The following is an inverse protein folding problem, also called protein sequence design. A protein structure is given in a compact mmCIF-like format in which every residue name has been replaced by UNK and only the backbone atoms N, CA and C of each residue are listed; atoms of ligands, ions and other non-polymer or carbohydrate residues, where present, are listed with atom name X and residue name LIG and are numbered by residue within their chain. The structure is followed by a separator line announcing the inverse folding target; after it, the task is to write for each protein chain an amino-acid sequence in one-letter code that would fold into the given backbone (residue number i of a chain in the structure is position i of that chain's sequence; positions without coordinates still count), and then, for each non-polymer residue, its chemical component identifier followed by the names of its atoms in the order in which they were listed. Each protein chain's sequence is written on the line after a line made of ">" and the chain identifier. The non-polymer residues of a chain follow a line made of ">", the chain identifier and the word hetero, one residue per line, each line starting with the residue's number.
data_IF_677613214403
#
_entry.id   IF_677613214403
#
_cell.length_a   1.000
_cell.length_b   1.000
_cell.length_c   1.000
_cell.angle_alpha   90.00
_cell.angle_beta   90.00
_cell.angle_gamma   90.00
#
_symmetry.space_group_name_H-M   'P 1'
#
loop_
_entity.id
_entity.type
_entity.pdbx_description
1 polymer ?
#
# COMPACT_ATOMS: atom_id res chain seq x y z
N UNK A 1 40.38 11.25 -37.46
CA UNK A 1 41.61 10.44 -36.54
C UNK A 1 41.02 8.94 -35.73
N UNK A 2 41.51 7.77 -35.67
CA UNK A 2 40.69 6.68 -35.31
C UNK A 2 42.19 6.30 -34.86
N UNK A 3 41.71 6.19 -33.11
CA UNK A 3 42.95 5.25 -32.56
C UNK A 3 41.75 4.15 -31.66
N UNK A 4 41.94 3.00 -31.76
CA UNK A 4 41.81 2.38 -31.16
C UNK A 4 42.40 1.55 -29.99
N UNK A 5 41.62 0.44 -29.42
CA UNK A 5 41.91 -0.55 -28.58
C UNK A 5 42.95 0.08 -26.94
N UNK A 6 41.81 -0.88 -26.23
CA UNK A 6 41.97 -1.99 -25.54
C UNK A 6 40.34 -2.69 -24.45
N UNK A 7 39.73 -3.21 -24.84
CA UNK A 7 40.21 -4.70 -24.20
C UNK A 7 40.31 -4.43 -22.79
N UNK A 8 39.73 -5.24 -21.69
CA UNK A 8 38.71 -6.21 -21.31
C UNK A 8 38.31 -6.24 -19.52
N UNK A 9 36.95 -7.23 -19.66
CA UNK A 9 36.29 -6.98 -17.91
C UNK A 9 37.40 -7.73 -16.97
N UNK A 10 37.28 -7.19 -15.85
CA UNK A 10 37.86 -8.06 -14.12
C UNK A 10 36.23 -8.40 -14.35
N UNK A 11 36.16 -10.31 -14.63
CA UNK A 11 35.67 -11.10 -13.94
C UNK A 11 35.89 -11.79 -12.90
N UNK A 12 35.10 -12.08 -11.53
CA UNK A 12 35.54 -12.87 -10.54
C UNK A 12 35.01 -12.20 -8.82
N UNK A 13 34.54 -12.98 -7.95
CA UNK A 13 34.01 -14.08 -8.10
C UNK A 13 32.18 -13.69 -7.03
N UNK A 14 31.71 -14.41 -7.28
CA UNK A 14 30.26 -15.28 -6.68
C UNK A 14 31.19 -16.37 -5.46
N UNK A 15 30.42 -15.52 -4.06
CA UNK A 15 30.71 -16.39 -2.75
C UNK A 15 28.94 -16.23 -2.34
N UNK A 16 28.78 -17.65 -2.67
CA UNK A 16 27.71 -18.39 -1.78
C UNK A 16 27.22 -18.29 -0.46
N UNK A 17 26.96 -18.01 0.61
CA UNK A 17 26.70 -18.37 1.58
C UNK A 17 25.04 -18.88 1.73
N UNK A 18 25.96 -20.07 1.72
CA UNK A 18 24.35 -20.68 2.36
C UNK A 18 23.95 -21.04 3.74
N UNK A 19 23.09 -20.32 4.37
CA UNK A 19 22.50 -20.53 5.53
C UNK A 19 21.47 -21.75 5.66
N UNK A 20 21.85 -22.87 5.84
CA UNK A 20 21.13 -23.86 6.07
C UNK A 20 20.07 -24.04 7.39
N UNK A 21 18.54 -23.71 7.36
CA UNK A 21 17.92 -24.67 7.96
C UNK A 21 18.05 -24.01 9.66
N UNK A 22 16.34 -23.94 10.20
CA UNK A 22 16.27 -23.82 11.32
C UNK A 22 14.90 -23.29 11.34
N UNK A 23 13.77 -23.66 11.20
CA UNK A 23 12.24 -23.50 11.45
C UNK A 23 12.32 -23.70 13.25
N UNK A 24 12.16 -22.79 13.79
CA UNK A 24 11.67 -22.46 15.20
C UNK A 24 10.34 -21.69 15.29
N UNK A 25 9.81 -21.80 15.15
CA UNK A 25 8.60 -20.51 15.50
C UNK A 25 8.48 -20.49 16.82
N UNK A 26 9.03 -18.99 17.05
CA UNK A 26 9.40 -18.07 18.15
C UNK A 26 8.48 -17.20 18.15
N UNK A 27 7.19 -17.01 18.44
CA UNK A 27 6.22 -16.47 19.06
C UNK A 27 6.80 -14.99 19.53
N UNK A 28 7.24 -13.89 19.19
CA UNK A 28 7.65 -12.76 19.59
C UNK A 28 6.59 -12.21 19.88
N UNK A 29 6.01 -12.22 20.97
CA UNK A 29 5.22 -11.06 21.73
C UNK A 29 6.50 -9.93 21.60
N UNK A 30 6.06 -8.81 21.34
CA UNK A 30 6.80 -7.58 21.65
C UNK A 30 6.50 -7.06 22.78
N UNK A 31 6.55 -6.92 24.05
CA UNK A 31 6.32 -5.79 24.60
C UNK A 31 7.82 -4.21 24.21
N UNK A 32 6.79 -3.00 23.88
CA UNK A 32 7.85 -2.21 23.57
C UNK A 32 6.93 -0.68 22.88
N UNK A 33 6.09 -0.53 24.42
CA UNK A 33 5.91 1.20 24.45
C UNK A 33 7.39 2.12 24.60
N UNK A 34 7.29 2.54 23.59
CA UNK A 34 8.42 3.57 23.37
C UNK A 34 7.37 5.42 22.96
N UNK A 35 7.52 6.03 23.67
CA UNK A 35 7.10 7.44 23.17
C UNK A 35 7.22 7.96 22.21
N UNK A 36 7.70 8.27 20.97
CA UNK A 36 7.66 9.15 20.07
C UNK A 36 6.51 10.06 19.91
N UNK A 37 7.15 11.21 20.99
CA UNK A 37 6.14 12.59 20.62
C UNK A 37 7.08 12.82 19.68
N UNK A 38 5.99 12.97 18.36
CA UNK A 38 6.01 14.11 16.99
C UNK A 38 5.26 13.46 16.06
N UNK A 39 4.13 12.31 16.05
CA UNK A 39 3.10 11.82 15.05
C UNK A 39 2.20 12.19 14.88
N UNK A 40 1.49 13.23 16.18
CA UNK A 40 0.13 13.09 16.22
C UNK A 40 -1.29 14.39 15.39
N UNK A 41 0.09 14.84 14.53
CA UNK A 41 -0.49 15.64 13.13
C UNK A 41 -1.24 14.94 12.32
N UNK A 42 -0.83 13.57 11.90
CA UNK A 42 -0.90 12.67 10.94
C UNK A 42 -1.83 11.63 11.28
N UNK A 43 -2.44 11.40 12.08
CA UNK A 43 -2.97 9.89 12.48
C UNK A 43 -4.41 10.24 12.59
N UNK A 44 -4.91 11.32 12.84
CA UNK A 44 -6.22 12.56 12.67
C UNK A 44 -6.67 11.85 11.32
N UNK A 45 -6.37 12.12 10.70
CA UNK A 45 -7.03 11.76 9.00
C UNK A 45 -7.08 10.47 8.37
N UNK A 46 -6.14 9.36 8.94
CA UNK A 46 -6.02 7.74 8.78
C UNK A 46 -7.18 7.02 9.78
N UNK A 47 -7.86 7.42 10.18
CA UNK A 47 -8.91 6.64 11.09
C UNK A 47 -10.05 5.63 9.73
N UNK A 48 -9.25 5.53 8.56
CA UNK A 48 -10.40 4.35 7.76
C UNK A 48 -9.25 3.82 7.04
N UNK A 49 -8.55 2.81 7.81
CA UNK A 49 -7.86 2.12 7.51
C UNK A 49 -8.53 0.63 7.51
N UNK A 50 -8.85 -0.39 6.84
CA UNK A 50 -9.87 -1.53 6.51
C UNK A 50 -9.78 -2.33 8.66
N UNK A 51 -10.80 -2.53 9.25
CA UNK A 51 -10.57 -2.76 10.13
C UNK A 51 -10.57 -4.10 10.62
N UNK A 52 -9.62 -4.88 11.25
CA UNK A 52 -9.70 -6.29 11.52
C UNK A 52 -10.67 -7.24 12.01
N UNK A 53 -10.93 -8.27 11.11
CA UNK A 53 -11.40 -9.61 11.41
C UNK A 53 -12.28 -9.23 13.01
N UNK A 54 -13.06 -10.33 13.55
CA UNK A 54 -13.82 -11.04 14.42
C UNK A 54 -12.93 -12.23 14.15
N UNK A 55 -11.86 -12.75 15.65
CA UNK A 55 -12.13 -14.11 15.64
C UNK A 55 -12.79 -15.26 16.22
N UNK A 56 -12.66 -16.50 15.72
CA UNK A 56 -13.62 -17.54 15.45
C UNK A 56 -13.54 -17.63 17.13
N UNK A 57 -15.11 -18.59 16.91
CA UNK A 57 -15.06 -19.80 18.15
C UNK A 57 -14.33 -20.81 18.26
N UNK A 58 -13.87 -21.01 19.45
CA UNK A 58 -13.20 -22.39 19.72
C UNK A 58 -14.34 -23.60 19.51
N UNK A 59 -13.89 -24.80 19.06
CA UNK A 59 -14.49 -25.92 18.95
C UNK A 59 -14.85 -26.50 20.17
N UNK A 60 -15.97 -27.60 20.45
CA UNK A 60 -15.82 -27.83 21.45
C UNK A 60 -15.10 -29.51 22.04
N UNK A 61 -14.77 -30.19 23.01
CA UNK A 61 -14.44 -31.19 22.96
C UNK A 61 -15.30 -32.01 22.81
N UNK A 62 -14.90 -33.76 22.54
CA UNK A 62 -15.47 -35.21 22.31
C UNK A 62 -15.74 -35.66 24.06
N UNK A 63 -16.44 -36.32 24.03
CA UNK A 63 -16.55 -37.03 25.07
C UNK A 63 -16.77 -38.56 24.92
N UNK A 64 -15.86 -39.28 25.94
CA UNK A 64 -16.20 -41.05 25.76
C UNK A 64 -15.13 -41.49 24.82
N UNK A 65 -14.29 -40.97 24.28
CA UNK A 65 -13.74 -41.37 22.61
C UNK A 65 -13.97 -40.85 22.12
N UNK A 66 -15.18 -40.21 21.62
CA UNK A 66 -15.63 -39.37 20.48
C UNK A 66 -14.24 -38.15 19.80
N UNK A 67 -14.43 -37.67 18.60
CA UNK A 67 -13.43 -36.43 18.62
C UNK A 67 -14.09 -35.64 18.75
N UNK A 68 -13.91 -34.56 18.94
CA UNK A 68 -14.82 -32.94 19.18
C UNK A 68 -15.06 -32.20 17.85
N UNK A 69 -16.07 -31.09 17.78
CA UNK A 69 -16.29 -30.83 17.01
C UNK A 69 -15.81 -29.41 16.52
N UNK A 70 -15.00 -29.38 15.68
CA UNK A 70 -14.56 -27.98 15.07
C UNK A 70 -14.96 -26.98 15.52
N UNK A 71 -14.57 -25.59 15.90
CA UNK A 71 -14.70 -24.44 15.88
C UNK A 71 -15.02 -23.38 14.29
N UNK A 72 -16.00 -22.41 15.23
CA UNK A 72 -16.11 -21.41 13.77
C UNK A 72 -14.80 -20.50 13.29
N UNK A 73 -14.39 -20.70 11.54
CA UNK A 73 -13.52 -19.48 11.50
C UNK A 73 -14.68 -17.95 12.02
N UNK A 74 -13.43 -17.28 11.66
CA UNK A 74 -14.12 -15.87 12.48
C UNK A 74 -13.97 -15.01 11.08
N UNK A 75 -15.44 -13.76 11.28
CA UNK A 75 -15.49 -12.98 10.39
C UNK A 75 -14.35 -12.20 10.14
N UNK A 76 -14.07 -12.02 8.03
CA UNK A 76 -13.03 -11.51 7.72
C UNK A 76 -13.19 -9.62 8.06
N UNK A 77 -12.06 -9.61 8.09
CA UNK A 77 -11.93 -7.87 7.93
C UNK A 77 -12.31 -6.98 7.08
N UNK A 78 -12.41 -5.99 6.90
CA UNK A 78 -13.37 -4.67 6.58
C UNK A 78 -11.56 -4.51 5.37
N UNK A 79 -11.32 -4.91 3.85
CA UNK A 79 -9.79 -4.94 3.55
C UNK A 79 -10.08 -3.11 3.14
N UNK A 80 -8.96 -2.50 2.52
CA UNK A 80 -8.87 -1.22 2.50
C UNK A 80 -8.89 0.39 3.04
N UNK A 81 -7.25 0.50 2.87
CA UNK A 81 -7.16 2.00 3.15
C UNK A 81 -7.90 2.50 1.76
N UNK A 82 -8.27 3.91 1.86
CA UNK A 82 -9.12 4.58 0.81
C UNK A 82 -9.87 4.35 0.50
N UNK A 83 -11.41 4.53 0.81
CA UNK A 83 -12.81 4.21 0.30
C UNK A 83 -12.80 5.01 -0.58
N UNK A 84 -13.69 5.78 -1.26
CA UNK A 84 -14.60 6.44 -2.29
C UNK A 84 -15.13 7.56 -1.02
N UNK A 85 -15.80 7.32 -0.21
CA UNK A 85 -15.94 7.86 1.06
C UNK A 85 -14.94 8.90 1.63
N UNK A 86 -13.77 7.91 1.70
CA UNK A 86 -12.87 8.59 2.70
C UNK A 86 -11.91 9.65 1.86
N UNK A 87 -11.89 9.95 0.47
CA UNK A 87 -11.31 10.71 -0.53
C UNK A 87 -11.82 12.00 -0.16
N UNK A 88 -10.70 12.75 -0.54
CA UNK A 88 -10.41 14.13 -0.23
C UNK A 88 -12.00 14.88 -0.49
N UNK A 89 -12.90 16.08 0.36
CA UNK A 89 -13.88 16.38 0.26
C UNK A 89 -13.49 17.95 -0.01
N UNK A 90 -12.73 18.17 -1.59
CA UNK A 90 -12.31 19.52 -1.67
C UNK A 90 -12.35 19.46 -3.12
N UNK A 91 -12.16 20.49 -4.05
CA UNK A 91 -12.38 20.35 -4.84
C UNK A 91 -11.00 20.46 -5.64
N UNK A 92 -11.06 19.71 -7.20
CA UNK A 92 -9.30 19.70 -7.70
C UNK A 92 -8.51 20.60 -7.63
N UNK A 93 -8.69 21.64 -7.87
CA UNK A 93 -7.72 23.05 -7.75
C UNK A 93 -7.16 22.78 -6.42
N UNK A 94 -7.81 22.51 -5.54
CA UNK A 94 -6.69 22.16 -4.20
C UNK A 94 -6.53 20.82 -3.71
N UNK A 95 -6.54 19.97 -4.60
CA UNK A 95 -5.91 18.59 -4.35
C UNK A 95 -4.62 18.75 -4.28
N UNK A 96 -3.92 18.58 -3.44
CA UNK A 96 -2.60 17.86 -3.58
C UNK A 96 -1.93 16.74 -4.03
N UNK A 97 -0.66 16.82 -3.98
CA UNK A 97 0.09 15.59 -4.24
C UNK A 97 -0.50 14.49 -4.04
N UNK A 98 -0.21 14.36 -2.54
CA UNK A 98 -0.90 13.52 -1.59
C UNK A 98 -2.50 12.94 -1.84
N UNK A 99 -3.23 13.88 -2.13
CA UNK A 99 -4.69 14.05 -2.24
C UNK A 99 -4.89 13.04 -3.45
N UNK A 100 -4.02 13.14 -4.88
CA UNK A 100 -4.52 12.77 -5.92
C UNK A 100 -3.59 11.47 -6.02
N UNK A 101 -2.64 10.92 -4.92
CA UNK A 101 -1.82 9.60 -5.23
C UNK A 101 -2.73 8.67 -4.43
N UNK A 102 -4.19 9.00 -3.02
CA UNK A 102 -5.06 9.01 -2.29
C UNK A 102 -6.10 8.61 -3.45
N UNK A 103 -6.53 9.37 -4.37
CA UNK A 103 -7.39 8.95 -5.15
C UNK A 103 -6.99 8.28 -6.13
N UNK A 104 -5.65 7.78 -7.00
CA UNK A 104 -5.00 6.78 -7.43
C UNK A 104 -5.04 5.52 -7.24
N UNK A 105 -4.64 5.60 -5.87
CA UNK A 105 -4.81 4.24 -5.00
C UNK A 105 -5.98 3.54 -4.79
N UNK A 106 -7.12 4.49 -4.55
CA UNK A 106 -8.18 3.67 -4.27
C UNK A 106 -9.31 3.31 -5.52
N UNK A 107 -8.70 4.15 -6.50
CA UNK A 107 -9.24 3.82 -7.99
C UNK A 107 -8.50 2.12 -8.32
N UNK A 108 -7.24 2.12 -8.50
CA UNK A 108 -6.48 1.07 -9.00
C UNK A 108 -6.50 0.23 -7.86
N UNK A 109 -7.34 0.15 -6.40
CA UNK A 109 -7.17 -1.11 -5.50
C UNK A 109 -8.50 -1.62 -5.60
N UNK A 110 -9.68 -0.62 -6.46
CA UNK A 110 -10.95 -1.45 -6.55
C UNK A 110 -11.91 -0.64 -5.77
N UNK A 111 -11.46 0.16 -4.97
CA UNK A 111 -12.12 0.85 -3.35
C UNK A 111 -13.31 1.98 -4.07
N UNK A 112 -13.19 2.26 -5.22
CA UNK A 112 -13.48 3.51 -5.87
C UNK A 112 -13.89 2.82 -7.16
N UNK A 113 -15.36 3.70 -7.66
CA UNK A 113 -14.97 3.52 -9.43
C UNK A 113 -14.38 4.86 -10.17
N UNK A 114 -13.43 5.07 -11.48
CA UNK A 114 -12.99 5.74 -11.74
C UNK A 114 -14.14 7.10 -12.10
N UNK A 115 -15.27 6.38 -12.66
CA UNK A 115 -16.51 7.17 -13.12
C UNK A 115 -17.17 8.41 -11.57
N UNK A 116 -17.14 8.04 -10.84
CA UNK A 116 -17.52 8.24 -9.25
C UNK A 116 -16.59 9.34 -8.96
N UNK A 117 -15.42 9.17 -8.98
CA UNK A 117 -13.71 9.49 -8.90
C UNK A 117 -13.85 11.17 -10.02
N UNK A 118 -14.15 10.22 -11.09
CA UNK A 118 -13.86 11.65 -12.16
C UNK A 118 -14.93 12.77 -11.84
N UNK A 119 -16.41 12.30 -11.66
CA UNK A 119 -17.64 13.32 -11.05
C UNK A 119 -17.11 14.14 -9.78
N UNK A 120 -17.47 13.31 -8.77
CA UNK A 120 -16.96 14.13 -7.57
C UNK A 120 -15.60 15.42 -7.80
N UNK A 121 -14.56 15.08 -8.46
CA UNK A 121 -13.43 15.90 -8.36
C UNK A 121 -13.99 16.51 -10.09
N UNK A 122 -14.64 16.67 -10.89
CA UNK A 122 -14.79 17.46 -11.96
C UNK A 122 -13.86 17.21 -12.77
N UNK A 123 -13.28 15.97 -12.90
CA UNK A 123 -12.19 15.52 -13.58
C UNK A 123 -12.74 14.50 -15.21
N UNK A 124 -11.94 14.20 -16.11
CA UNK A 124 -12.03 13.42 -17.37
C UNK A 124 -11.48 12.07 -16.25
N UNK A 125 -11.99 10.89 -16.61
CA UNK A 125 -10.94 9.41 -16.23
C UNK A 125 -10.43 9.61 -16.78
N UNK A 126 -9.84 10.22 -18.36
CA UNK A 126 -8.37 10.31 -18.63
C UNK A 126 -7.45 10.49 -18.06
N UNK A 127 -8.01 12.06 -17.28
CA UNK A 127 -7.03 12.49 -16.49
C UNK A 127 -6.93 11.69 -15.63
N UNK A 128 -7.86 10.97 -14.67
CA UNK A 128 -7.19 10.04 -13.66
C UNK A 128 -6.64 9.05 -14.25
N UNK A 129 -6.53 8.60 -15.18
CA UNK A 129 -5.60 7.34 -15.98
C UNK A 129 -4.25 7.95 -15.99
N UNK A 130 -4.22 9.59 -16.51
CA UNK A 130 -2.71 10.18 -16.71
C UNK A 130 -1.97 10.46 -14.76
N UNK A 131 -2.80 10.90 -14.21
CA UNK A 131 -2.31 10.03 -12.65
C UNK A 131 -2.38 9.43 -12.09
N UNK A 132 -2.63 8.00 -12.39
CA UNK A 132 -2.53 6.10 -11.95
C UNK A 132 -0.44 6.18 -12.81
N UNK A 133 -0.48 6.70 -14.31
CA UNK A 133 0.32 6.46 -15.36
C UNK A 133 1.78 7.41 -14.67
N UNK A 134 1.54 8.25 -14.19
CA UNK A 134 2.40 9.02 -13.52
C UNK A 134 3.19 8.85 -12.15
N UNK A 135 1.98 8.47 -11.46
CA UNK A 135 1.85 7.42 -10.30
C UNK A 135 3.14 6.12 -10.60
N UNK A 136 2.70 5.31 -11.04
CA UNK A 136 3.33 4.09 -12.02
C UNK A 136 4.81 4.74 -12.09
N UNK A 137 5.13 5.57 -13.15
CA UNK A 137 6.13 5.81 -13.43
C UNK A 137 6.65 6.49 -12.52
N UNK A 138 6.78 6.75 -11.35
CA UNK A 138 7.22 7.87 -9.98
C UNK A 138 7.44 9.33 -11.13
N UNK A 139 6.58 9.56 -12.08
CA UNK A 139 6.79 11.27 -12.22
C UNK A 139 5.85 12.14 -11.26
N UNK A 140 6.76 12.40 -10.29
CA UNK A 140 6.13 13.08 -9.34
C UNK A 140 5.83 14.55 -9.89
N UNK A 141 6.65 15.09 -10.45
CA UNK A 141 6.55 15.98 -10.67
C UNK A 141 5.78 17.06 -11.73
N UNK A 142 5.10 16.07 -12.89
CA UNK A 142 4.44 15.63 -13.88
C UNK A 142 2.98 15.40 -12.93
N UNK A 143 2.54 14.80 -11.90
CA UNK A 143 1.93 15.05 -10.77
C UNK A 143 1.40 15.97 -9.97
N UNK A 144 2.38 16.42 -9.66
CA UNK A 144 2.57 18.04 -8.85
C UNK A 144 2.12 19.16 -9.58
N UNK A 145 2.26 18.78 -11.26
CA UNK A 145 2.05 20.37 -12.29
C UNK A 145 3.02 20.95 -12.13
N UNK A 146 4.42 20.20 -11.86
CA UNK A 146 5.30 21.12 -11.64
C UNK A 146 6.67 21.20 -12.57
N UNK A 147 6.32 20.25 -13.48
CA UNK A 147 6.74 20.33 -14.96
C UNK A 147 6.87 21.50 -15.73
N UNK A 148 5.67 22.48 -15.52
CA UNK A 148 5.57 23.81 -15.80
C UNK A 148 6.70 25.07 -15.97
N UNK A 149 7.56 24.66 -14.31
CA UNK A 149 8.65 25.19 -14.05
C UNK A 149 9.77 24.93 -14.02
N UNK A 150 10.13 23.86 -14.54
CA UNK A 150 11.28 23.18 -14.78
C UNK A 150 11.43 23.20 -16.40
N UNK A 151 11.13 23.86 -17.15
CA UNK A 151 10.60 23.60 -18.59
C UNK A 151 12.17 22.79 -19.14
N UNK A 152 11.68 22.24 -20.30
CA UNK A 152 12.42 22.09 -21.11
C UNK A 152 13.02 23.19 -22.16
#
# INVERSE_FOLDING_TARGET
>A
MSRRLWQRPLILAVASVALATGTACAAQASPGATPATGRAVLADQSSHCGKGGEGGKGGEGGRGGEPGRPGEPGKPGTSGCFRFGDLPDKPKSKLTVIDKIRIVMAVESGQAKKAEVAKKYKVSEKEIDTWAKQFRDGDWAALMGVNFLFGS
#
